data_IF_991830290349
#
_entry.id   IF_991830290349
#
_cell.length_a   1.000
_cell.length_b   1.000
_cell.length_c   1.000
_cell.angle_alpha   90.00
_cell.angle_beta   90.00
_cell.angle_gamma   90.00
#
_symmetry.space_group_name_H-M   'P 1'
#
loop_
_entity.id
_entity.type
_entity.pdbx_description
1 polymer ?
#
# COMPACT_ATOMS: atom_id res chain seq x y z
N UNK A 1 -4.17 -12.52 -42.42
CA UNK A 1 -4.27 -12.27 -40.89
C UNK A 1 -3.41 -10.88 -41.16
N UNK A 2 -3.72 -9.72 -40.57
CA UNK A 2 -2.77 -9.20 -40.01
C UNK A 2 -2.56 -9.10 -38.41
N UNK A 3 -1.12 -9.37 -37.61
CA UNK A 3 -1.24 -9.56 -36.15
C UNK A 3 -1.97 -8.33 -35.85
N UNK A 4 -2.81 -9.03 -34.99
CA UNK A 4 -3.85 -7.77 -33.72
C UNK A 4 -2.49 -7.29 -33.16
N UNK A 5 -2.57 -5.98 -33.26
CA UNK A 5 -1.97 -5.36 -32.30
C UNK A 5 -1.52 -5.40 -30.65
N UNK A 6 -0.65 -6.00 -30.25
CA UNK A 6 -0.21 -6.07 -29.18
C UNK A 6 -0.82 -5.31 -27.89
N UNK A 7 -1.96 -5.06 -27.58
CA UNK A 7 -2.51 -4.53 -26.37
C UNK A 7 -1.63 -4.89 -25.23
N UNK A 8 -0.86 -4.13 -24.61
CA UNK A 8 0.17 -4.40 -23.58
C UNK A 8 -0.62 -3.26 -22.40
N UNK A 9 -1.35 -4.01 -21.87
CA UNK A 9 -1.57 -3.18 -20.51
C UNK A 9 -1.01 -2.18 -19.81
N UNK A 10 -1.00 -0.64 -20.58
CA UNK A 10 -0.73 0.09 -20.00
C UNK A 10 -0.11 0.28 -18.63
N UNK A 11 1.17 -0.32 -18.20
CA UNK A 11 1.22 -0.67 -16.80
C UNK A 11 1.73 0.45 -15.68
N UNK A 12 1.97 1.86 -16.69
CA UNK A 12 1.72 3.24 -16.27
C UNK A 12 0.76 3.81 -16.25
N UNK A 13 -0.09 5.08 -15.34
CA UNK A 13 -1.06 5.96 -15.63
C UNK A 13 -0.40 7.12 -16.10
N UNK A 14 -0.96 7.69 -16.54
CA UNK A 14 -1.09 9.43 -17.32
C UNK A 14 0.28 10.07 -16.38
N UNK A 15 0.37 10.28 -15.45
CA UNK A 15 1.50 10.51 -14.49
C UNK A 15 2.26 9.86 -14.31
N UNK A 16 2.92 8.69 -14.61
CA UNK A 16 3.90 7.77 -14.54
C UNK A 16 3.19 7.29 -13.09
N UNK A 17 2.61 6.86 -12.52
CA UNK A 17 2.12 5.69 -11.54
C UNK A 17 2.08 4.73 -12.10
N UNK A 18 2.78 3.09 -11.29
CA UNK A 18 2.65 1.84 -11.68
C UNK A 18 0.96 1.78 -11.49
N UNK A 19 0.16 0.95 -12.02
CA UNK A 19 -0.74 0.77 -12.29
C UNK A 19 -1.09 -0.86 -11.27
N UNK A 20 -0.21 -1.52 -12.20
CA UNK A 20 0.02 -3.35 -11.53
C UNK A 20 1.12 -3.56 -11.36
N UNK A 21 1.46 -4.41 -10.24
CA UNK A 21 2.39 -4.97 -9.43
C UNK A 21 2.54 -6.09 -10.26
N UNK A 22 2.93 -6.98 -10.95
CA UNK A 22 2.90 -8.32 -11.19
C UNK A 22 2.89 -9.38 -10.31
N UNK A 23 2.19 -10.38 -10.47
CA UNK A 23 1.81 -11.45 -9.25
C UNK A 23 1.34 -10.76 -7.78
N UNK A 24 1.39 -9.42 -7.51
CA UNK A 24 0.69 -9.11 -6.68
C UNK A 24 -0.45 -8.65 -6.20
N UNK A 25 -0.60 -7.42 -7.09
CA UNK A 25 -2.14 -6.68 -7.42
C UNK A 25 -1.98 -5.21 -8.10
N UNK A 26 -3.37 -5.15 -7.89
CA UNK A 26 -3.22 -3.14 -8.13
C UNK A 26 -3.18 -2.58 -7.39
N UNK A 27 -2.22 -1.20 -7.69
CA UNK A 27 -1.56 -0.51 -7.26
C UNK A 27 -3.16 1.30 -7.31
N UNK A 28 -3.80 2.32 -6.97
CA UNK A 28 -4.46 3.25 -6.71
C UNK A 28 -3.51 4.49 -6.15
N UNK A 29 -3.76 5.42 -6.70
CA UNK A 29 -2.98 6.56 -6.32
C UNK A 29 -3.96 7.48 -6.30
N UNK A 30 -3.65 8.56 -5.40
CA UNK A 30 -4.31 9.47 -5.23
C UNK A 30 -3.69 11.05 -6.19
N UNK A 31 -4.53 12.01 -6.56
CA UNK A 31 -4.07 12.72 -7.24
C UNK A 31 -2.40 13.53 -7.19
N UNK A 32 -1.54 13.35 -5.76
CA UNK A 32 -0.80 13.86 -5.95
C UNK A 32 0.64 12.87 -5.33
N UNK A 33 0.37 12.27 -6.75
CA UNK A 33 0.68 10.58 -6.78
C UNK A 33 1.22 10.27 -5.47
N UNK A 34 0.96 9.95 -4.43
CA UNK A 34 1.19 9.37 -3.09
C UNK A 34 0.05 7.97 -3.25
N UNK A 35 0.43 6.87 -2.72
CA UNK A 35 -0.24 5.40 -2.90
C UNK A 35 -1.00 5.06 -2.04
N UNK A 36 -2.64 5.49 -2.50
CA UNK A 36 -3.59 5.19 -1.92
C UNK A 36 -3.79 4.17 -1.22
N UNK A 37 -3.84 2.84 -2.39
CA UNK A 37 -4.01 1.35 -1.95
C UNK A 37 -3.24 0.63 -2.37
N UNK A 38 -3.27 -0.78 -2.03
CA UNK A 38 -2.90 -1.93 -3.10
C UNK A 38 -3.79 -3.22 -2.63
N UNK A 39 -4.60 -3.30 -3.96
CA UNK A 39 -5.14 -4.34 -3.82
C UNK A 39 -4.71 -5.79 -4.60
N UNK A 40 -4.70 -6.22 -3.57
CA UNK A 40 -3.98 -8.11 -3.68
C UNK A 40 -4.49 -8.85 -4.91
N UNK A 41 -3.73 -9.43 -5.72
CA UNK A 41 -4.80 -10.71 -6.74
C UNK A 41 -4.91 -11.71 -5.73
N UNK A 42 -5.24 -12.05 -4.14
CA UNK A 42 -5.53 -13.24 -3.53
C UNK A 42 -6.52 -13.90 -3.32
N UNK A 43 -6.45 -15.00 -2.99
CA UNK A 43 -7.99 -15.39 -2.54
C UNK A 43 -8.77 -14.82 -1.67
N UNK A 44 -8.24 -14.03 -0.86
CA UNK A 44 -9.30 -13.35 0.33
C UNK A 44 -9.22 -11.80 0.11
N UNK A 45 -9.33 -11.41 -1.35
CA UNK A 45 -9.09 -10.02 -1.93
C UNK A 45 -8.12 -8.99 -1.01
N UNK A 46 -6.94 -9.15 -0.34
CA UNK A 46 -6.28 -8.33 0.67
C UNK A 46 -6.61 -7.03 -0.23
N UNK A 47 -6.60 -6.23 0.59
CA UNK A 47 -6.78 -4.75 0.68
C UNK A 47 -5.94 -4.07 1.54
N UNK A 48 -4.61 -3.25 1.17
CA UNK A 48 -4.34 -2.29 2.02
C UNK A 48 -4.43 -0.77 1.80
N UNK A 49 -4.42 0.03 2.59
CA UNK A 49 -4.79 1.47 2.21
C UNK A 49 -3.85 2.08 3.26
N UNK A 50 -4.07 3.38 2.96
CA UNK A 50 -3.37 4.36 3.49
C UNK A 50 -4.11 5.97 4.21
N UNK A 51 -3.80 6.46 5.19
CA UNK A 51 -4.57 7.69 5.03
C UNK A 51 -3.31 8.57 5.86
N UNK A 52 -3.71 9.75 4.90
CA UNK A 52 -2.74 10.69 4.87
C UNK A 52 -2.96 11.78 5.87
N UNK A 53 -2.30 12.82 6.08
CA UNK A 53 -2.36 14.42 6.46
C UNK A 53 -2.68 15.39 5.70
N UNK A 54 -3.02 16.88 5.87
CA UNK A 54 -2.92 17.70 4.56
C UNK A 54 -1.51 17.83 4.01
N UNK A 55 -0.16 17.92 4.68
CA UNK A 55 1.23 18.07 4.40
C UNK A 55 1.58 16.32 3.37
N UNK A 56 0.83 15.42 3.46
CA UNK A 56 1.00 14.34 2.71
C UNK A 56 1.69 13.43 3.19
N UNK A 57 1.93 13.59 4.92
CA UNK A 57 2.24 12.19 5.54
C UNK A 57 1.78 11.30 5.60
N UNK A 58 1.93 10.27 5.67
CA UNK A 58 1.12 8.66 6.00
C UNK A 58 1.10 8.61 7.65
N UNK A 59 -0.43 9.22 8.35
CA UNK A 59 -0.80 8.81 9.85
C UNK A 59 -1.51 7.21 10.08
N UNK A 60 -1.94 6.82 8.77
CA UNK A 60 -2.42 5.60 8.92
C UNK A 60 -2.22 4.38 8.16
N UNK A 61 -2.02 3.02 8.16
CA UNK A 61 -2.30 1.48 6.94
C UNK A 61 -2.95 0.99 7.46
N UNK A 62 -4.22 0.58 7.31
CA UNK A 62 -4.86 -0.82 7.14
C UNK A 62 -4.60 -1.87 6.26
N UNK A 63 -4.30 -3.05 6.98
CA UNK A 63 -4.95 -4.60 5.70
C UNK A 63 -6.25 -4.55 6.54
N UNK A 64 -7.01 -5.18 5.36
CA UNK A 64 -8.26 -5.88 5.33
C UNK A 64 -8.28 -6.72 4.57
N UNK A 65 -9.00 -8.19 4.35
CA UNK A 65 -8.93 -9.17 3.85
C UNK A 65 -10.40 -9.53 4.14
N UNK A 66 -11.18 -10.18 2.93
CA UNK A 66 -12.45 -10.92 3.85
C UNK A 66 -13.52 -10.04 4.19
N UNK A 67 -12.94 -8.65 4.09
CA UNK A 67 -14.39 -7.35 4.67
C UNK A 67 -14.36 -7.45 6.14
N UNK A 68 -12.76 -7.79 6.47
CA UNK A 68 -12.72 -7.79 8.04
C UNK A 68 -11.06 -7.04 7.94
N UNK A 69 -10.81 -5.96 8.85
CA UNK A 69 -9.58 -5.65 9.42
C UNK A 69 -8.85 -6.31 9.91
N UNK A 70 -7.21 -6.82 9.23
CA UNK A 70 -6.98 -7.48 9.92
C UNK A 70 -5.60 -6.96 10.61
N UNK A 71 -5.18 -5.54 10.36
CA UNK A 71 -4.75 -5.13 11.09
C UNK A 71 -4.44 -3.28 10.82
N UNK A 72 -4.38 -2.30 11.72
CA UNK A 72 -3.96 -1.52 11.66
C UNK A 72 -2.36 -0.66 11.95
N UNK A 73 -1.88 0.03 11.65
CA UNK A 73 -0.87 0.90 12.47
C UNK A 73 -1.19 2.39 12.15
N UNK A 74 -0.92 3.55 13.18
CA UNK A 74 -1.34 4.72 13.12
C UNK A 74 -0.05 5.57 13.57
N UNK A 75 0.73 6.40 12.47
CA UNK A 75 1.61 7.13 13.19
C UNK A 75 1.34 8.17 13.60
N UNK A 76 2.25 8.19 14.92
CA UNK A 76 2.21 9.68 15.33
C UNK A 76 3.62 10.55 15.27
N UNK A 77 4.02 11.82 16.27
CA UNK A 77 5.12 12.23 15.60
C UNK A 77 6.41 11.40 16.79
N UNK A 78 6.30 10.56 17.22
CA UNK A 78 7.55 9.51 17.51
C UNK A 78 7.21 7.89 18.16
N UNK A 79 6.01 7.72 17.77
CA UNK A 79 5.12 6.50 18.07
C UNK A 79 4.51 6.19 17.02
N UNK A 80 4.93 4.87 16.99
CA UNK A 80 3.78 3.84 15.64
C UNK A 80 3.44 3.12 17.07
N UNK A 81 1.62 3.08 16.69
CA UNK A 81 0.84 2.27 17.38
C UNK A 81 0.11 1.12 16.69
N UNK A 82 0.46 -0.42 16.65
CA UNK A 82 -0.41 -1.18 15.90
C UNK A 82 -1.32 -2.18 16.32
N UNK A 83 -1.98 -2.57 16.05
CA UNK A 83 -3.05 -3.52 16.07
C UNK A 83 -3.02 -4.56 14.71
N UNK A 84 -3.13 -5.84 15.57
CA UNK A 84 -3.57 -6.99 14.65
C UNK A 84 -4.05 -7.60 15.24
N UNK A 85 -5.37 -8.55 14.54
CA UNK A 85 -6.17 -10.00 15.20
C UNK A 85 -4.95 -10.56 15.07
N UNK A 86 -5.08 -11.48 16.57
CA UNK A 86 -4.14 -12.51 16.65
C UNK A 86 -5.00 -13.48 15.96
N UNK A 87 -4.35 -14.47 14.93
CA UNK A 87 -4.74 -15.60 15.04
C UNK A 87 -4.39 -16.47 16.42
N UNK A 88 -5.38 -16.50 17.40
CA UNK A 88 -4.91 -17.71 18.04
C UNK A 88 -4.60 -19.21 17.52
N UNK A 89 -3.66 -20.04 18.51
CA UNK A 89 -3.39 -20.83 18.07
C UNK A 89 -4.78 -21.67 19.00
N UNK A 90 -5.27 -22.84 18.26
CA UNK A 90 -6.58 -23.06 18.26
C UNK A 90 -6.47 -23.42 19.70
N UNK A 91 -6.99 -22.74 20.83
CA UNK A 91 -7.93 -23.64 21.79
C UNK A 91 -8.92 -23.74 21.49
N UNK A 92 -9.28 -24.90 21.98
CA UNK A 92 -10.45 -26.05 21.62
C UNK A 92 -12.03 -25.02 21.84
N UNK A 93 -12.17 -24.27 22.26
CA UNK A 93 -13.73 -23.63 22.63
C UNK A 93 -13.49 -21.56 21.78
N UNK A 94 -15.01 -21.72 21.51
CA UNK A 94 -14.86 -21.09 20.70
C UNK A 94 -14.41 -19.22 21.50
N UNK A 95 -13.87 -18.94 20.66
CA UNK A 95 -13.41 -17.82 20.78
C UNK A 95 -13.00 -16.64 20.23
N UNK A 96 -13.68 -15.45 20.48
CA UNK A 96 -14.06 -14.05 19.61
C UNK A 96 -12.34 -13.37 18.96
N UNK A 97 -11.97 -12.76 18.23
CA UNK A 97 -10.94 -12.24 17.42
C UNK A 97 -10.46 -11.56 18.93
N UNK A 98 -9.25 -12.14 19.47
CA UNK A 98 -8.87 -11.31 20.07
C UNK A 98 -7.13 -9.94 19.37
N UNK A 99 -7.81 -8.58 19.77
CA UNK A 99 -6.70 -7.98 19.31
C UNK A 99 -5.28 -7.37 19.92
N UNK A 100 -4.40 -7.68 19.55
CA UNK A 100 -2.90 -7.36 20.06
C UNK A 100 -2.25 -5.90 19.43
N UNK A 101 -2.18 -5.00 21.00
CA UNK A 101 -2.25 -3.54 20.37
C UNK A 101 -0.61 -3.87 20.93
N UNK A 102 0.24 -3.19 19.81
CA UNK A 102 1.94 -3.17 20.31
C UNK A 102 2.38 -1.33 19.87
N UNK A 103 3.35 -0.80 21.01
CA UNK A 103 3.92 0.34 20.89
C UNK A 103 4.93 0.57 20.60
N UNK A 104 5.91 1.27 19.69
CA UNK A 104 7.40 1.12 19.07
C UNK A 104 7.24 2.76 19.08
N UNK A 105 8.42 3.30 19.91
CA UNK A 105 8.99 4.23 19.69
C UNK A 105 10.01 4.16 18.83
N UNK A 106 9.47 5.29 17.56
CA UNK A 106 10.09 5.82 16.27
C UNK A 106 10.94 7.03 16.46
N UNK A 107 12.23 6.76 15.78
CA UNK A 107 13.11 8.20 15.43
C UNK A 107 12.89 8.22 14.17
N UNK A 108 11.76 9.36 13.97
CA UNK A 108 10.87 9.94 12.36
C UNK A 108 12.10 10.47 11.43
N UNK A 109 13.05 10.11 10.99
CA UNK A 109 13.89 11.21 10.10
C UNK A 109 12.63 11.85 8.92
N UNK A 110 12.23 13.48 9.57
CA UNK A 110 11.54 13.96 8.67
C UNK A 110 11.48 13.50 7.71
N UNK A 111 10.90 12.81 6.50
CA UNK A 111 10.70 12.37 4.78
C UNK A 111 11.05 13.93 4.19
N UNK A 112 12.59 13.85 3.66
CA UNK A 112 12.71 14.73 2.64
C UNK A 112 11.86 14.73 1.31
N UNK A 113 10.83 15.60 1.24
CA UNK A 113 10.06 15.40 -0.39
C UNK A 113 11.29 15.21 -1.57
N UNK A 114 10.86 14.01 -2.19
CA UNK A 114 11.56 13.39 -3.40
C UNK A 114 11.76 14.79 -4.03
N UNK A 115 12.80 15.38 -4.80
CA UNK A 115 13.29 15.94 -5.52
C UNK A 115 13.21 15.78 -6.75
N UNK A 116 12.26 16.16 -7.03
CA UNK A 116 11.55 16.11 -8.89
C UNK A 116 13.33 16.36 -9.56
N UNK A 117 13.12 14.42 -10.22
CA UNK A 117 14.51 14.32 -10.84
C UNK A 117 13.87 14.62 -12.30
N UNK A 118 15.12 15.86 -12.80
CA UNK A 118 15.06 16.45 -14.38
C UNK A 118 14.86 15.14 -14.98
N UNK A 119 14.37 16.17 -16.71
CA UNK A 119 13.66 14.87 -17.38
C UNK A 119 14.87 13.82 -18.07
N UNK A 120 14.28 12.94 -18.34
CA UNK A 120 15.45 11.41 -18.40
C UNK A 120 15.68 11.85 -20.32
N UNK A 121 16.73 12.17 -20.42
CA UNK A 121 17.15 11.96 -21.71
C UNK A 121 17.25 10.83 -22.41
N UNK A 122 16.10 10.72 -23.23
CA UNK A 122 15.66 9.43 -24.07
C UNK A 122 17.28 9.03 -24.69
N UNK A 123 18.12 8.20 -24.92
CA UNK A 123 18.84 8.09 -25.84
C UNK A 123 18.64 6.49 -26.63
N UNK A 124 18.19 6.53 -27.77
CA UNK A 124 18.03 5.57 -28.68
C UNK A 124 19.20 4.79 -28.78
N UNK A 125 19.57 2.88 -28.82
CA UNK A 125 20.53 2.66 -29.32
C UNK A 125 19.96 2.00 -30.62
N UNK A 126 21.64 2.08 -31.55
CA UNK A 126 21.87 1.80 -32.63
C UNK A 126 20.83 1.05 -33.42
#
# INVERSE_FOLDING_TARGET
MAPKPNNLPTIFDANGNLLTLDNIGTLHWHYNNTLNQLTKADKSNTTQYSVYDYQGNRVRSVVESNNQAQSQRDYLPSLDISTNQAKQQAAPYTSAPTYCVKATKTTHKTPTKPTTNSPATYNPIP
#
